data_IF_658365119897
#
_entry.id   IF_658365119897
#
_cell.length_a   1.000
_cell.length_b   1.000
_cell.length_c   1.000
_cell.angle_alpha   90.00
_cell.angle_beta   90.00
_cell.angle_gamma   90.00
#
_symmetry.space_group_name_H-M   'P 1'
#
loop_
_entity.id
_entity.type
_entity.pdbx_description
1 polymer ?
#
# COMPACT_ATOMS: atom_id res chain seq x y z
N UNK A 1 -14.88 -40.03 24.73
CA UNK A 1 -14.99 -39.51 23.40
C UNK A 1 -14.16 -38.45 23.60
N UNK A 2 -14.21 -37.37 23.98
CA UNK A 2 -13.11 -36.40 23.88
C UNK A 2 -11.64 -36.48 23.35
N UNK A 3 -11.08 -37.91 24.29
CA UNK A 3 -9.56 -38.43 24.24
C UNK A 3 -9.29 -38.34 22.98
N UNK A 4 -10.34 -39.36 21.80
CA UNK A 4 -9.71 -39.86 20.24
C UNK A 4 -9.74 -38.20 19.66
N UNK A 5 -10.72 -37.12 19.96
CA UNK A 5 -10.57 -35.75 19.39
C UNK A 5 -9.37 -35.20 19.29
N UNK A 6 -8.71 -34.87 20.40
CA UNK A 6 -6.88 -34.52 20.52
C UNK A 6 -6.03 -35.12 19.69
N UNK A 7 -6.18 -36.53 19.91
CA UNK A 7 -4.99 -37.20 18.74
C UNK A 7 -5.17 -36.73 17.64
N UNK A 8 -6.10 -36.08 16.69
CA UNK A 8 -5.60 -35.68 15.40
C UNK A 8 -5.49 -34.00 15.67
N UNK A 9 -5.36 -33.62 16.14
CA UNK A 9 -5.20 -32.44 16.24
C UNK A 9 -3.69 -31.86 16.84
N UNK A 10 -2.94 -32.77 16.94
CA UNK A 10 -1.30 -32.88 17.58
C UNK A 10 -0.45 -33.51 16.42
N UNK A 11 0.70 -32.81 16.40
CA UNK A 11 1.92 -33.61 15.22
C UNK A 11 2.74 -34.22 16.44
N UNK A 12 2.79 -35.46 16.03
CA UNK A 12 4.08 -36.15 16.98
C UNK A 12 5.14 -35.87 16.68
N UNK A 13 6.44 -35.50 17.02
CA UNK A 13 7.43 -35.71 16.53
C UNK A 13 8.54 -36.97 16.98
N UNK A 14 9.14 -37.28 16.11
CA UNK A 14 10.51 -38.41 16.49
C UNK A 14 11.43 -37.83 17.29
N UNK A 15 12.17 -39.25 17.89
CA UNK A 15 12.71 -38.07 19.03
C UNK A 15 13.90 -37.61 18.72
N UNK A 16 14.30 -38.20 17.42
CA UNK A 16 15.48 -37.49 16.64
C UNK A 16 15.50 -36.09 16.05
N UNK A 17 14.54 -35.81 16.16
CA UNK A 17 14.13 -34.29 14.92
C UNK A 17 13.39 -33.34 15.84
N UNK A 18 13.51 -33.63 17.21
CA UNK A 18 12.89 -32.64 18.57
C UNK A 18 13.85 -31.59 18.13
N UNK A 19 13.74 -30.19 18.88
CA UNK A 19 14.00 -29.15 18.96
C UNK A 19 14.46 -29.22 20.49
N UNK A 20 15.41 -29.20 21.42
CA UNK A 20 15.72 -29.07 22.92
C UNK A 20 14.77 -27.48 22.86
N UNK A 21 14.12 -28.20 24.34
CA UNK A 21 13.02 -26.95 24.90
C UNK A 21 13.70 -26.76 26.69
N UNK A 22 14.15 -25.59 26.37
CA UNK A 22 14.49 -25.41 27.53
C UNK A 22 13.21 -24.67 28.63
N UNK A 23 12.97 -24.95 30.19
CA UNK A 23 11.67 -24.46 30.47
C UNK A 23 12.75 -24.09 31.55
N UNK A 24 11.92 -22.39 31.71
CA UNK A 24 12.21 -21.94 32.91
C UNK A 24 10.93 -21.35 33.95
N UNK A 25 10.99 -21.96 35.47
CA UNK A 25 9.93 -22.18 36.00
C UNK A 25 9.85 -22.06 37.41
N UNK A 26 9.67 -21.29 38.84
CA UNK A 26 9.76 -22.14 39.98
C UNK A 26 11.45 -21.50 40.89
N UNK A 27 12.13 -21.06 39.50
CA UNK A 27 13.59 -20.58 40.28
C UNK A 27 14.32 -21.77 39.47
N UNK A 28 14.19 -22.64 38.98
CA UNK A 28 14.52 -23.85 38.54
C UNK A 28 14.72 -23.65 37.01
N UNK A 29 15.74 -24.09 36.03
CA UNK A 29 15.64 -24.11 34.47
C UNK A 29 15.80 -25.53 34.29
N UNK A 30 14.85 -26.60 33.56
CA UNK A 30 15.24 -27.84 32.89
C UNK A 30 15.24 -28.25 31.78
N UNK A 31 16.09 -29.05 31.01
CA UNK A 31 15.85 -29.64 29.58
C UNK A 31 14.73 -30.37 29.45
N UNK A 32 14.09 -30.19 28.52
CA UNK A 32 13.30 -31.04 28.12
C UNK A 32 12.84 -31.77 26.20
N UNK A 33 12.32 -32.54 25.98
CA UNK A 33 12.39 -33.03 24.96
C UNK A 33 10.76 -32.95 24.46
N UNK A 34 10.44 -32.44 23.28
CA UNK A 34 9.05 -31.78 22.83
C UNK A 34 8.65 -32.94 22.45
N UNK A 35 7.61 -33.76 22.64
CA UNK A 35 7.15 -35.04 22.12
C UNK A 35 6.34 -35.07 21.09
N UNK A 36 5.30 -33.91 21.27
CA UNK A 36 4.20 -33.33 20.36
C UNK A 36 3.62 -31.99 20.18
N UNK A 37 3.19 -31.36 19.34
CA UNK A 37 2.69 -29.95 19.55
C UNK A 37 1.43 -29.67 18.95
N UNK A 38 0.56 -28.36 19.22
CA UNK A 38 -0.22 -28.17 18.37
C UNK A 38 -0.19 -26.44 18.77
N UNK A 39 -0.64 -25.88 17.50
CA UNK A 39 -1.18 -24.29 17.94
C UNK A 39 -1.71 -23.82 19.14
N UNK A 40 -1.98 -24.81 20.03
CA UNK A 40 -2.73 -24.29 21.41
C UNK A 40 -2.11 -24.86 22.82
N UNK A 41 -1.37 -26.03 22.41
CA UNK A 41 -0.06 -26.27 23.42
C UNK A 41 0.98 -27.53 22.68
N UNK A 42 1.57 -28.06 23.91
CA UNK A 42 2.86 -28.61 23.74
C UNK A 42 2.85 -29.84 24.45
N UNK A 43 3.51 -31.00 24.31
CA UNK A 43 3.64 -32.05 25.10
C UNK A 43 4.93 -32.27 25.21
N UNK A 44 5.58 -31.89 26.68
CA UNK A 44 7.33 -32.10 26.76
C UNK A 44 7.22 -33.55 27.99
N UNK A 45 8.63 -33.78 27.43
CA UNK A 45 9.12 -35.34 28.54
C UNK A 45 10.83 -34.82 28.82
N UNK A 46 10.85 -34.86 30.02
CA UNK A 46 11.50 -34.48 30.67
C UNK A 46 12.56 -35.46 31.79
N UNK A 47 13.60 -36.08 31.24
CA UNK A 47 14.08 -37.25 31.80
C UNK A 47 15.66 -37.22 32.15
N UNK A 48 16.76 -37.97 32.72
CA UNK A 48 17.60 -38.56 33.26
C UNK A 48 17.93 -37.33 34.57
N UNK A 49 18.87 -36.08 34.49
CA UNK A 49 19.22 -35.54 35.87
C UNK A 49 18.25 -34.40 36.08
N UNK A 50 17.44 -34.45 35.11
CA UNK A 50 16.75 -33.11 35.40
C UNK A 50 15.32 -33.53 35.80
N UNK A 51 14.80 -34.87 35.38
CA UNK A 51 13.83 -35.89 36.39
C UNK A 51 14.14 -36.16 37.68
N UNK A 52 15.44 -35.87 38.45
CA UNK A 52 15.74 -36.40 39.65
C UNK A 52 15.77 -34.91 40.63
N UNK A 53 15.61 -33.68 39.90
CA UNK A 53 15.36 -33.22 40.79
C UNK A 53 14.32 -32.45 41.57
N UNK A 54 14.06 -31.70 42.79
CA UNK A 54 13.19 -31.84 43.99
C UNK A 54 11.93 -31.47 43.87
N UNK A 55 12.06 -30.25 42.92
CA UNK A 55 10.85 -29.40 42.54
C UNK A 55 10.72 -29.69 41.01
N UNK A 56 9.82 -30.43 40.47
CA UNK A 56 8.50 -30.68 39.47
C UNK A 56 7.90 -29.55 39.10
N UNK A 57 7.43 -28.99 37.82
CA UNK A 57 6.45 -28.66 37.21
C UNK A 57 5.29 -28.97 37.71
N UNK A 58 4.40 -28.17 38.75
CA UNK A 58 3.00 -28.84 38.58
C UNK A 58 2.13 -28.35 38.34
N UNK A 59 0.59 -28.82 38.61
CA UNK A 59 -0.31 -28.71 37.42
C UNK A 59 -0.77 -27.32 37.71
N UNK A 60 -1.20 -26.65 36.66
CA UNK A 60 -1.64 -24.81 37.10
C UNK A 60 -0.66 -23.73 37.21
N UNK A 61 0.47 -24.91 37.40
CA UNK A 61 1.83 -23.30 37.35
C UNK A 61 1.85 -23.00 35.61
N UNK A 62 2.52 -21.35 35.95
CA UNK A 62 2.92 -20.99 33.94
C UNK A 62 4.39 -20.61 34.18
N UNK A 63 4.42 -21.11 33.10
CA UNK A 63 6.02 -21.62 33.03
C UNK A 63 6.18 -20.84 31.81
N UNK A 64 7.84 -20.53 31.83
CA UNK A 64 8.11 -19.89 30.61
C UNK A 64 8.74 -20.78 29.50
N UNK A 65 8.94 -21.06 27.94
CA UNK A 65 9.31 -22.03 27.67
C UNK A 65 10.23 -21.11 26.69
N UNK A 66 11.78 -21.75 26.47
CA UNK A 66 12.64 -21.50 25.58
C UNK A 66 12.72 -22.28 24.54
N UNK A 67 12.23 -22.38 23.14
CA UNK A 67 12.53 -23.55 22.19
C UNK A 67 13.00 -22.83 20.89
N UNK A 68 13.76 -24.00 20.94
CA UNK A 68 15.33 -23.62 19.89
C UNK A 68 15.14 -24.38 18.81
N UNK A 69 14.73 -23.17 17.71
CA UNK A 69 14.54 -23.89 16.31
C UNK A 69 15.78 -24.23 16.21
N UNK A 70 16.97 -23.73 15.71
CA UNK A 70 17.86 -23.71 15.35
C UNK A 70 19.12 -23.11 16.54
N UNK A 71 20.89 -23.33 15.99
CA UNK A 71 21.48 -22.61 16.44
C UNK A 71 21.43 -20.83 17.04
N UNK A 72 20.96 -20.79 15.92
CA UNK A 72 20.76 -19.04 16.28
C UNK A 72 19.69 -18.12 16.27
N UNK A 73 18.02 -19.49 16.32
CA UNK A 73 16.99 -19.02 16.29
C UNK A 73 16.02 -19.57 17.45
N UNK A 74 16.07 -18.93 18.08
CA UNK A 74 14.86 -19.26 19.69
C UNK A 74 13.94 -18.16 19.51
N UNK A 75 12.61 -18.84 20.59
CA UNK A 75 11.72 -17.91 21.06
C UNK A 75 11.09 -18.22 22.67
N UNK A 76 10.50 -17.25 23.21
CA UNK A 76 9.79 -17.67 24.33
C UNK A 76 7.97 -17.50 23.94
N UNK A 77 7.89 -18.43 25.14
CA UNK A 77 6.65 -18.61 25.08
C UNK A 77 5.96 -19.04 26.32
N UNK A 78 4.81 -18.67 26.81
CA UNK A 78 4.56 -18.86 28.31
C UNK A 78 3.35 -19.71 27.91
N UNK A 79 3.36 -21.00 28.98
CA UNK A 79 2.54 -21.90 29.22
C UNK A 79 1.89 -22.34 30.34
N UNK A 80 0.71 -22.87 30.55
CA UNK A 80 0.41 -23.67 31.52
C UNK A 80 0.58 -25.17 31.41
N UNK A 81 0.94 -25.70 32.78
CA UNK A 81 0.58 -26.59 32.69
C UNK A 81 -0.84 -27.43 33.36
N UNK A 82 -1.06 -28.42 32.50
CA UNK A 82 -2.31 -28.80 32.77
C UNK A 82 -2.19 -30.50 32.96
N UNK A 83 -1.20 -31.33 33.16
CA UNK A 83 -0.72 -32.68 32.82
C UNK A 83 0.46 -33.03 33.35
N UNK A 84 0.40 -33.84 34.34
CA UNK A 84 1.83 -34.24 34.82
C UNK A 84 2.13 -35.64 35.15
N UNK A 85 2.52 -36.49 34.37
CA UNK A 85 2.23 -37.95 34.68
C UNK A 85 3.62 -38.44 35.00
N UNK A 86 4.02 -39.17 35.38
CA UNK A 86 5.41 -40.47 35.58
C UNK A 86 5.21 -41.48 34.17
N UNK A 87 6.17 -41.32 33.02
CA UNK A 87 6.57 -42.19 31.86
C UNK A 87 7.53 -42.61 31.99
N UNK A 88 7.66 -44.17 32.04
CA UNK A 88 8.80 -44.76 31.47
C UNK A 88 8.65 -45.37 29.95
N UNK A 89 9.77 -44.72 29.13
CA UNK A 89 9.75 -44.65 27.78
C UNK A 89 10.93 -45.12 27.68
N UNK A 90 11.06 -46.57 26.51
CA UNK A 90 12.40 -47.09 26.28
C UNK A 90 13.43 -47.28 27.11
N UNK A 91 13.14 -47.86 28.47
CA UNK A 91 14.00 -47.99 29.89
C UNK A 91 14.29 -46.72 30.91
N UNK A 92 13.57 -45.79 30.21
CA UNK A 92 14.21 -43.91 30.64
C UNK A 92 12.90 -43.42 31.48
N UNK A 93 13.40 -43.85 32.82
CA UNK A 93 12.47 -43.11 33.43
C UNK A 93 12.14 -41.40 33.40
N UNK A 94 11.05 -40.67 33.32
CA UNK A 94 10.83 -39.65 33.02
C UNK A 94 9.24 -39.07 33.73
N UNK A 95 9.00 -37.80 33.35
CA UNK A 95 7.86 -36.80 33.16
C UNK A 95 7.55 -36.49 32.06
N UNK A 96 6.23 -36.87 31.76
CA UNK A 96 5.20 -36.30 30.76
C UNK A 96 4.96 -35.30 30.89
N UNK A 97 4.82 -33.97 30.44
CA UNK A 97 4.55 -32.40 30.68
C UNK A 97 3.33 -32.33 29.74
N UNK A 98 2.16 -32.17 30.17
CA UNK A 98 0.92 -32.06 29.08
C UNK A 98 1.16 -30.19 29.18
N UNK A 99 1.02 -28.88 28.62
CA UNK A 99 1.03 -27.49 28.03
C UNK A 99 0.04 -27.11 27.61
N UNK A 100 -0.83 -26.05 28.08
CA UNK A 100 -1.13 -25.31 27.24
C UNK A 100 -0.87 -23.97 26.61
N UNK A 101 -1.04 -23.08 25.52
CA UNK A 101 0.04 -21.93 25.39
C UNK A 101 -0.90 -20.70 26.29
N UNK A 102 -0.22 -19.82 27.11
CA UNK A 102 -0.84 -18.76 27.28
C UNK A 102 -0.76 -17.41 26.47
N UNK A 103 -1.98 -17.30 25.66
CA UNK A 103 -2.30 -16.07 24.83
C UNK A 103 -1.52 -14.93 25.54
N UNK A 104 -0.37 -14.41 25.23
CA UNK A 104 0.27 -13.26 25.83
C UNK A 104 -1.23 -11.97 25.54
N UNK A 105 -2.23 -11.75 26.47
CA UNK A 105 -2.80 -10.40 26.52
C UNK A 105 -1.51 -9.27 25.88
N UNK A 106 -2.27 -8.54 24.63
CA UNK A 106 -1.54 -7.96 23.90
C UNK A 106 -1.37 -6.42 24.53
N UNK A 107 -0.45 -5.61 25.02
CA UNK A 107 -0.65 -4.88 25.85
C UNK A 107 -1.44 -3.72 25.27
N UNK A 108 -2.37 -3.61 25.75
CA UNK A 108 -3.63 -2.09 25.37
C UNK A 108 -2.78 -1.05 25.32
N UNK A 109 -2.05 -0.89 25.58
CA UNK A 109 -0.85 0.63 25.47
C UNK A 109 -0.09 0.76 24.47
N UNK A 110 0.04 -0.18 23.19
CA UNK A 110 0.37 0.05 21.77
C UNK A 110 -1.06 0.33 21.16
N UNK A 111 -1.22 1.68 20.42
CA UNK A 111 -2.40 1.96 19.58
C UNK A 111 -3.07 0.24 19.23
N UNK A 112 -4.38 0.12 19.32
CA UNK A 112 -4.73 -0.96 18.91
C UNK A 112 -5.27 -0.75 17.21
N UNK A 113 -3.92 -0.03 16.82
CA UNK A 113 -4.28 -0.40 15.25
C UNK A 113 -5.43 -0.60 14.51
N UNK A 114 -5.98 0.05 14.08
CA UNK A 114 -7.50 -0.36 13.04
C UNK A 114 -7.35 -1.50 11.94
N UNK A 115 -7.61 -2.79 12.10
CA UNK A 115 -7.38 -3.65 11.46
C UNK A 115 -8.29 -3.56 10.39
N UNK A 116 -7.60 -3.28 8.87
CA UNK A 116 -8.66 -3.62 7.68
C UNK A 116 -8.69 -4.80 7.43
N UNK A 117 -9.93 -5.52 7.47
CA UNK A 117 -10.45 -6.96 6.26
C UNK A 117 -10.04 -6.29 4.90
N UNK A 118 -9.63 -7.51 4.38
CA UNK A 118 -9.94 -7.26 2.25
C UNK A 118 -11.02 -7.97 2.81
N UNK A 119 -11.66 -7.73 1.49
CA UNK A 119 -12.64 -8.81 1.10
C UNK A 119 -12.25 -10.16 0.36
N UNK A 120 -13.40 -11.04 0.61
CA UNK A 120 -13.00 -12.39 -0.14
C UNK A 120 -12.28 -12.52 -1.89
N UNK A 121 -12.68 -11.60 -2.44
CA UNK A 121 -12.33 -11.74 -3.55
C UNK A 121 -10.82 -10.88 -3.91
N UNK A 122 -10.61 -10.24 -3.10
CA UNK A 122 -9.09 -9.37 -3.15
C UNK A 122 -8.18 -10.00 -1.69
N UNK A 123 -7.82 -11.03 -2.10
CA UNK A 123 -7.02 -11.47 -0.45
C UNK A 123 -5.41 -11.28 -0.98
N UNK A 124 -4.59 -10.98 -0.62
CA UNK A 124 -3.35 -11.04 -0.88
C UNK A 124 -2.79 -12.57 0.02
N UNK A 125 -2.04 -13.30 -1.22
CA UNK A 125 -1.17 -14.74 -0.55
C UNK A 125 0.14 -14.14 0.13
N UNK A 126 0.22 -15.31 0.88
CA UNK A 126 1.77 -15.57 1.90
C UNK A 126 2.40 -16.96 1.98
N UNK A 127 3.38 -17.00 1.79
CA UNK A 127 3.86 -18.69 2.65
C UNK A 127 4.91 -18.76 2.89
N UNK A 128 5.77 -19.41 3.47
CA UNK A 128 6.87 -19.40 4.86
C UNK A 128 7.30 -20.89 4.51
N UNK A 129 8.33 -21.43 4.98
CA UNK A 129 9.26 -22.41 5.13
C UNK A 129 8.80 -22.97 6.43
N UNK A 130 8.73 -24.43 7.05
CA UNK A 130 7.75 -24.56 8.29
C UNK A 130 9.08 -24.40 8.69
N UNK A 131 9.02 -23.40 9.82
CA UNK A 131 10.33 -23.64 11.29
C UNK A 131 10.44 -25.03 11.87
N UNK A 132 9.66 -25.75 12.08
CA UNK A 132 9.66 -26.99 12.24
C UNK A 132 9.75 -28.34 11.76
N UNK A 133 9.40 -28.52 10.28
CA UNK A 133 9.26 -29.40 9.40
C UNK A 133 10.27 -29.40 8.36
N UNK A 134 11.11 -29.47 7.84
CA UNK A 134 11.96 -30.41 6.79
C UNK A 134 11.21 -29.87 5.65
N UNK A 135 11.83 -29.13 4.78
CA UNK A 135 11.01 -29.01 3.33
C UNK A 135 9.54 -29.11 3.05
N UNK A 136 8.99 -28.33 4.29
CA UNK A 136 7.08 -28.04 4.02
C UNK A 136 6.84 -26.68 4.30
N UNK A 137 6.01 -26.20 3.16
CA UNK A 137 5.97 -25.11 3.39
C UNK A 137 4.62 -24.91 3.86
N UNK A 138 4.10 -23.36 4.33
CA UNK A 138 2.83 -22.75 5.27
C UNK A 138 2.29 -21.84 4.08
N UNK A 139 0.75 -22.11 4.19
CA UNK A 139 0.57 -21.22 3.15
C UNK A 139 -1.02 -20.34 3.89
N UNK A 140 -0.69 -19.17 3.27
CA UNK A 140 -1.16 -18.15 4.06
C UNK A 140 -2.13 -17.49 3.11
N UNK A 141 -3.49 -16.88 3.47
CA UNK A 141 -4.40 -15.88 3.28
C UNK A 141 -4.07 -14.75 3.77
N UNK A 142 -3.82 -13.53 3.58
CA UNK A 142 -3.89 -12.06 4.06
C UNK A 142 -5.26 -11.67 4.41
N UNK A 143 -5.88 -11.92 5.93
CA UNK A 143 -7.51 -11.52 5.90
C UNK A 143 -7.64 -9.98 6.52
N UNK A 144 -6.53 -9.43 7.13
CA UNK A 144 -6.57 -7.81 7.73
C UNK A 144 -5.14 -7.76 8.12
N UNK A 145 -4.95 -6.50 7.78
CA UNK A 145 -3.77 -6.15 8.09
C UNK A 145 -3.77 -4.28 8.61
N UNK A 146 -2.53 -4.19 9.63
CA UNK A 146 -2.11 -2.61 9.80
C UNK A 146 -0.66 -2.45 9.56
N UNK A 147 -0.53 -1.23 9.92
CA UNK A 147 1.28 -0.58 9.15
C UNK A 147 1.90 -1.84 10.56
N UNK A 148 1.89 -2.13 11.89
CA UNK A 148 2.50 -3.26 12.74
C UNK A 148 2.21 -4.63 12.56
N UNK A 149 0.36 -4.52 12.33
CA UNK A 149 0.48 -6.19 12.21
C UNK A 149 -0.46 -6.38 11.17
N UNK A 150 -0.93 -7.93 11.26
CA UNK A 150 -1.50 -9.00 9.92
C UNK A 150 -2.08 -9.65 10.31
N UNK A 151 -3.08 -10.03 9.74
CA UNK A 151 -4.21 -11.25 10.31
C UNK A 151 -4.14 -12.29 8.88
N UNK A 152 -3.52 -13.27 9.21
CA UNK A 152 -3.17 -14.60 8.84
C UNK A 152 -4.29 -15.76 8.91
N UNK A 153 -4.25 -16.18 7.45
CA UNK A 153 -6.01 -17.59 7.51
C UNK A 153 -4.80 -19.06 6.94
N UNK A 154 -4.77 -19.87 7.87
CA UNK A 154 -4.22 -21.29 7.11
C UNK A 154 -5.08 -22.23 8.06
N UNK A 155 -4.47 -23.60 6.81
CA UNK A 155 -5.00 -24.79 7.36
C UNK A 155 -4.94 -25.35 8.39
N UNK A 156 -5.83 -26.17 9.24
CA UNK A 156 -5.93 -26.61 10.42
C UNK A 156 -4.73 -28.03 10.61
N UNK A 157 -4.47 -28.47 9.15
CA UNK A 157 -2.94 -29.10 9.11
C UNK A 157 -1.59 -28.55 9.85
N UNK A 158 -1.62 -27.13 9.51
CA UNK A 158 -0.77 -26.86 9.97
C UNK A 158 0.02 -26.37 11.37
N UNK A 159 0.26 -27.71 12.08
CA UNK A 159 -0.07 -27.92 13.53
C UNK A 159 1.25 -27.44 14.39
N UNK A 160 1.98 -27.21 13.68
CA UNK A 160 3.62 -26.41 13.93
C UNK A 160 3.62 -25.12 14.40
N UNK A 161 2.65 -24.71 14.25
CA UNK A 161 2.63 -22.99 14.15
C UNK A 161 2.52 -22.44 15.88
N UNK A 162 3.03 -22.27 16.61
CA UNK A 162 3.09 -21.75 17.78
C UNK A 162 3.32 -20.46 18.59
N UNK A 163 2.49 -19.44 19.32
CA UNK A 163 2.36 -18.22 19.77
C UNK A 163 4.04 -17.66 19.92
N UNK A 164 4.92 -17.09 19.74
CA UNK A 164 5.83 -16.21 19.67
C UNK A 164 6.78 -16.86 18.51
N UNK A 165 6.78 -17.72 17.93
CA UNK A 165 7.02 -17.63 16.30
C UNK A 165 7.45 -17.05 15.64
N UNK A 166 8.52 -17.04 15.00
CA UNK A 166 9.11 -15.90 13.72
C UNK A 166 8.92 -16.96 12.37
N UNK A 167 8.06 -16.20 11.34
CA UNK A 167 8.05 -16.63 10.09
C UNK A 167 8.30 -15.46 9.16
N UNK A 168 9.17 -16.39 8.05
CA UNK A 168 9.76 -15.14 7.18
C UNK A 168 8.96 -15.62 5.53
N UNK A 169 7.45 -14.81 5.88
CA UNK A 169 6.70 -14.72 5.25
C UNK A 169 7.61 -14.17 3.45
N UNK A 170 7.17 -15.15 2.25
CA UNK A 170 7.09 -14.31 1.19
C UNK A 170 5.43 -13.71 0.40
N UNK A 171 5.68 -12.78 0.82
CA UNK A 171 4.17 -11.97 0.34
C UNK A 171 3.99 -11.50 -1.05
N UNK A 172 2.74 -12.24 -1.33
CA UNK A 172 2.51 -11.86 -2.66
C UNK A 172 1.08 -10.72 -3.05
N UNK A 173 1.59 -9.54 -3.30
CA UNK A 173 0.72 -8.86 -3.50
C UNK A 173 0.42 -8.55 -5.07
N UNK A 174 -1.07 -8.59 -5.47
CA UNK A 174 -1.25 -8.72 -6.80
C UNK A 174 -1.10 -7.15 -7.66
N UNK A 175 -0.70 -6.17 -7.08
CA UNK A 175 0.44 -5.39 -7.90
C UNK A 175 1.75 -5.01 -7.56
N UNK A 176 2.01 -5.78 -6.40
CA UNK A 176 3.78 -5.34 -6.45
C UNK A 176 4.43 -6.71 -6.57
N UNK A 177 5.89 -6.00 -6.47
CA UNK A 177 6.51 -7.49 -7.02
C UNK A 177 6.40 -8.55 -5.44
N UNK A 178 6.82 -10.17 -5.09
CA UNK A 178 7.25 -10.72 -4.00
C UNK A 178 8.29 -10.31 -2.89
N UNK A 179 7.93 -10.23 -1.44
CA UNK A 179 8.19 -9.38 -0.73
C UNK A 179 8.48 -9.93 0.65
N UNK A 180 9.81 -10.76 0.76
CA UNK A 180 9.99 -11.17 2.45
C UNK A 180 9.92 -10.17 3.34
N UNK A 181 9.03 -10.58 4.07
CA UNK A 181 8.42 -9.97 5.39
C UNK A 181 8.64 -11.25 7.00
N UNK A 182 9.64 -10.80 7.58
CA UNK A 182 9.59 -11.45 8.99
C UNK A 182 8.03 -10.64 9.76
N UNK A 183 7.47 -11.78 10.59
CA UNK A 183 6.52 -11.77 11.44
C UNK A 183 7.14 -12.81 12.44
N UNK A 184 6.01 -12.32 13.34
CA UNK A 184 6.09 -13.21 14.24
C UNK A 184 4.80 -12.91 15.04
N UNK A 185 4.40 -14.31 15.38
CA UNK A 185 2.81 -15.14 15.69
C UNK A 185 2.40 -14.58 16.99
N UNK A 186 1.54 -13.68 17.17
CA UNK A 186 0.84 -13.35 18.35
C UNK A 186 0.09 -14.45 19.31
N UNK A 187 -0.80 -14.54 18.30
CA UNK A 187 -1.85 -15.45 18.75
C UNK A 187 -2.53 -16.40 17.67
N UNK A 188 -2.71 -17.22 18.08
CA UNK A 188 -4.08 -17.96 16.89
C UNK A 188 -4.60 -18.46 17.61
N UNK A 189 -6.19 -18.51 17.21
CA UNK A 189 -7.20 -18.55 17.48
C UNK A 189 -8.19 -19.71 15.97
N UNK A 190 -8.86 -20.50 16.63
CA UNK A 190 -9.74 -21.28 16.06
C UNK A 190 -10.61 -20.46 14.97
N UNK A 191 -10.75 -20.43 13.96
CA UNK A 191 -12.07 -19.57 13.00
C UNK A 191 -13.08 -20.12 12.74
N UNK A 192 -14.04 -19.67 14.16
CA UNK A 192 -14.97 -20.36 14.19
C UNK A 192 -15.91 -20.54 13.09
N UNK A 193 -15.75 -19.18 11.82
CA UNK A 193 -16.73 -19.54 10.89
C UNK A 193 -16.06 -20.15 9.58
N UNK A 194 -15.39 -21.14 9.57
CA UNK A 194 -14.72 -21.99 8.60
C UNK A 194 -14.14 -23.10 9.21
N UNK A 195 -14.84 -24.18 9.42
CA UNK A 195 -14.51 -25.08 10.06
C UNK A 195 -13.41 -25.84 9.07
N UNK A 196 -12.12 -25.96 10.03
CA UNK A 196 -10.62 -26.17 9.49
C UNK A 196 -9.41 -25.12 9.24
N UNK A 197 -9.76 -24.06 9.51
CA UNK A 197 -8.95 -23.10 9.31
C UNK A 197 -8.19 -22.50 11.02
N UNK A 198 -6.89 -22.29 11.17
CA UNK A 198 -6.72 -21.38 12.16
C UNK A 198 -6.29 -19.93 11.52
N UNK A 199 -6.58 -19.00 11.82
CA UNK A 199 -6.56 -17.32 12.30
C UNK A 199 -5.20 -17.18 13.32
N UNK A 200 -4.26 -16.53 12.36
CA UNK A 200 -3.03 -16.13 13.27
C UNK A 200 -3.03 -14.58 13.07
N UNK A 201 -2.85 -13.68 14.27
CA UNK A 201 -2.60 -12.57 14.50
C UNK A 201 -0.81 -12.40 14.98
N UNK A 202 -0.56 -12.00 13.81
CA UNK A 202 1.42 -11.73 13.62
C UNK A 202 1.29 -9.96 13.67
N UNK A 203 2.64 -9.60 14.37
CA UNK A 203 3.36 -8.25 14.00
C UNK A 203 4.37 -8.61 13.27
N UNK A 204 4.26 -7.21 12.30
CA UNK A 204 5.66 -7.35 11.53
C UNK A 204 7.19 -6.85 12.12
N UNK A 205 7.87 -7.66 11.83
CA UNK A 205 9.52 -7.42 12.45
C UNK A 205 9.88 -6.72 11.28
N UNK A 206 9.71 -5.19 11.57
CA UNK A 206 10.17 -4.41 10.28
C UNK A 206 10.33 -4.72 8.87
N UNK A 207 9.37 -4.17 8.70
CA UNK A 207 8.91 -4.69 7.01
C UNK A 207 9.19 -3.50 6.23
N UNK A 208 9.84 -3.94 5.23
CA UNK A 208 10.75 -2.86 4.34
C UNK A 208 9.66 -1.81 4.04
N UNK A 209 10.13 -0.82 3.50
CA UNK A 209 9.72 0.70 3.14
C UNK A 209 8.61 -0.08 1.77
N UNK A 210 9.52 -0.62 0.87
CA UNK A 210 9.16 -1.32 -0.30
C UNK A 210 7.31 -1.59 -0.67
N UNK A 211 7.32 -2.91 0.64
CA UNK A 211 6.74 -3.50 1.36
C UNK A 211 5.36 -2.51 1.32
N UNK A 212 5.78 -2.02 2.51
CA UNK A 212 4.82 -1.12 2.84
C UNK A 212 4.10 -0.20 2.21
N UNK A 213 4.81 0.28 0.94
CA UNK A 213 4.59 1.08 0.35
C UNK A 213 3.56 0.11 -1.04
N UNK A 214 3.74 -1.17 -1.26
CA UNK A 214 3.18 -1.81 -2.24
C UNK A 214 1.81 -2.36 -1.42
N UNK A 215 1.72 -2.44 -0.04
CA UNK A 215 0.90 -2.77 0.72
C UNK A 215 -0.58 -1.94 0.47
N UNK A 216 -0.02 -0.75 1.14
CA UNK A 216 -0.56 0.73 0.82
C UNK A 216 -1.40 0.60 -0.41
N UNK A 217 -0.32 0.71 -1.51
CA UNK A 217 -1.28 1.16 -2.99
C UNK A 217 -2.34 -0.13 -3.45
N UNK A 218 -2.42 -1.69 -2.71
CA UNK A 218 -2.95 -2.87 -3.08
C UNK A 218 -4.56 -2.40 -2.24
N UNK A 219 -3.87 -1.93 -0.79
CA UNK A 219 -5.41 -1.17 -0.01
C UNK A 219 -5.67 0.03 -0.86
N UNK A 220 -5.64 0.81 -1.37
CA UNK A 220 -6.09 2.06 -1.43
C UNK A 220 -7.09 1.10 -3.32
N UNK A 221 -6.84 0.20 -3.70
CA UNK A 221 -7.45 -0.59 -4.65
C UNK A 221 -8.23 -1.29 -4.66
N UNK A 222 -8.33 -1.84 -2.92
CA UNK A 222 -9.14 -3.01 -2.92
C UNK A 222 -10.25 -2.84 -1.82
N UNK A 223 -9.87 -1.56 -1.54
CA UNK A 223 -10.86 -0.84 -0.61
C UNK A 223 -11.17 0.70 -1.28
N UNK A 224 -12.57 0.76 -1.47
CA UNK A 224 -12.63 1.90 -2.47
C UNK A 224 -12.96 3.56 -1.44
N UNK A 225 -13.56 2.77 -0.27
CA UNK A 225 -13.72 3.38 0.84
C UNK A 225 -12.46 4.40 1.89
N UNK A 226 -11.32 3.57 1.44
CA UNK A 226 -10.33 3.71 2.52
C UNK A 226 -9.56 4.84 1.60
N UNK A 227 -9.45 6.02 2.03
CA UNK A 227 -8.74 7.78 1.37
C UNK A 227 -6.92 7.54 1.82
N UNK A 228 -6.39 7.98 0.95
CA UNK A 228 -4.70 8.39 1.29
C UNK A 228 -4.92 9.12 2.88
N UNK A 229 -6.06 10.37 3.09
CA UNK A 229 -6.02 10.73 4.59
C UNK A 229 -6.08 10.02 5.55
N UNK A 230 -6.86 9.17 5.37
CA UNK A 230 -7.59 8.08 6.42
C UNK A 230 -6.40 7.17 6.52
N UNK A 231 -5.61 6.78 5.30
CA UNK A 231 -4.22 5.63 5.38
C UNK A 231 -3.12 6.31 6.20
N UNK A 232 -3.22 7.36 5.97
CA UNK A 232 -2.15 8.68 6.73
C UNK A 232 -2.48 9.06 8.07
N UNK A 233 -3.71 9.15 8.81
CA UNK A 233 -3.98 9.02 10.12
C UNK A 233 -4.20 7.42 10.91
N UNK A 234 -4.26 6.76 9.65
CA UNK A 234 -4.12 4.84 10.45
C UNK A 234 -2.19 4.67 10.54
N UNK A 235 -1.41 5.58 10.19
CA UNK A 235 0.12 5.65 10.29
C UNK A 235 0.82 4.86 9.03
N UNK A 236 0.30 4.57 8.26
CA UNK A 236 0.78 4.62 6.86
C UNK A 236 1.37 5.94 5.81
N UNK A 237 2.63 5.44 5.44
CA UNK A 237 3.35 5.80 4.96
C UNK A 237 3.03 5.54 3.19
N UNK A 238 1.61 6.61 2.89
CA UNK A 238 1.34 6.92 1.58
C UNK A 238 2.12 7.50 0.51
N UNK A 239 3.19 6.94 -0.07
CA UNK A 239 4.13 8.38 -0.81
C UNK A 239 3.35 8.27 -2.53
N UNK A 240 3.71 7.13 -3.28
CA UNK A 240 3.58 6.73 -4.24
C UNK A 240 2.29 5.94 -4.65
N UNK A 241 1.83 6.28 -5.35
CA UNK A 241 0.53 5.26 -5.78
C UNK A 241 -0.02 4.88 -7.27
N UNK A 242 1.63 5.27 -7.96
CA UNK A 242 1.84 4.66 -9.18
C UNK A 242 0.36 3.58 -10.04
N UNK A 243 0.95 2.49 -9.39
CA UNK A 243 -0.38 1.17 -9.24
C UNK A 243 -1.33 1.17 -8.57
N UNK A 244 -1.95 2.03 -8.00
CA UNK A 244 -3.78 2.32 -7.59
C UNK A 244 -4.10 3.18 -7.98
N UNK A 245 -3.40 4.41 -9.47
CA UNK A 245 -4.32 5.21 -9.98
C UNK A 245 -4.60 4.28 -11.61
N UNK A 246 -5.43 4.60 -12.00
CA UNK A 246 -6.11 4.17 -13.27
C UNK A 246 -6.96 5.44 -13.55
N UNK A 247 -6.14 5.67 -15.13
CA UNK A 247 -7.22 6.64 -16.38
C UNK A 247 -8.07 6.48 -17.03
N UNK A 248 -9.38 6.82 -16.92
CA UNK A 248 -10.69 6.39 -18.05
C UNK A 248 -10.67 7.46 -18.53
N UNK A 249 -11.78 7.71 -19.49
CA UNK A 249 -12.45 8.50 -19.98
C UNK A 249 -14.13 8.42 -19.46
N UNK A 250 -14.88 9.50 -19.72
CA UNK A 250 -16.36 9.66 -19.28
C UNK A 250 -16.84 8.64 -20.53
N UNK A 251 -17.77 7.66 -19.98
CA UNK A 251 -18.34 6.75 -21.14
C UNK A 251 -19.71 6.51 -20.90
N UNK A 252 -20.40 7.14 -19.93
CA UNK A 252 -21.81 6.87 -19.18
C UNK A 252 -22.28 8.42 -18.61
N UNK A 253 -23.55 8.58 -18.34
CA UNK A 253 -24.19 9.59 -17.54
C UNK A 253 -23.82 9.30 -15.96
N UNK A 254 -23.84 8.34 -15.62
CA UNK A 254 -22.93 7.76 -14.33
C UNK A 254 -21.22 8.36 -14.05
N UNK A 255 -20.76 8.21 -14.99
CA UNK A 255 -19.09 8.55 -15.06
C UNK A 255 -19.67 10.12 -14.98
N UNK A 256 -20.20 10.75 -15.82
CA UNK A 256 -19.80 12.24 -16.19
C UNK A 256 -20.77 13.02 -14.43
N UNK A 257 -21.72 12.09 -13.69
CA UNK A 257 -22.59 12.90 -12.74
C UNK A 257 -20.94 12.63 -11.65
N UNK A 258 -20.61 11.56 -11.77
CA UNK A 258 -18.82 11.52 -10.57
C UNK A 258 -18.18 12.47 -10.78
N UNK A 259 -17.95 12.99 -12.01
CA UNK A 259 -16.77 14.03 -12.36
C UNK A 259 -17.32 15.47 -11.84
N UNK A 260 -18.76 15.68 -11.89
CA UNK A 260 -19.48 16.67 -11.39
C UNK A 260 -19.57 16.93 -10.05
N UNK A 261 -19.91 15.78 -9.34
CA UNK A 261 -19.98 15.55 -7.71
C UNK A 261 -18.24 16.10 -7.46
N UNK A 262 -17.34 15.70 -8.23
CA UNK A 262 -15.63 15.87 -7.94
C UNK A 262 -15.59 17.09 -7.87
N UNK A 263 -16.02 18.04 -8.85
CA UNK A 263 -15.65 19.16 -9.36
C UNK A 263 -16.20 20.16 -7.92
N UNK A 264 -17.37 19.95 -7.34
CA UNK A 264 -18.51 20.32 -6.56
C UNK A 264 -17.69 20.16 -5.15
N UNK A 265 -17.50 18.99 -5.12
CA UNK A 265 -16.62 18.59 -3.86
C UNK A 265 -15.01 19.41 -3.94
N UNK A 266 -14.64 19.31 -4.67
CA UNK A 266 -13.18 20.20 -5.09
C UNK A 266 -13.47 21.89 -4.56
N UNK A 267 -14.39 22.23 -5.44
CA UNK A 267 -14.71 23.88 -5.39
C UNK A 267 -15.12 24.22 -3.59
N UNK A 268 -15.63 23.38 -3.39
CA UNK A 268 -16.30 23.81 -1.92
C UNK A 268 -15.61 23.50 -1.24
N UNK A 269 -14.00 23.05 -1.16
CA UNK A 269 -13.30 22.58 -0.13
C UNK A 269 -12.19 24.27 -0.11
N UNK A 270 -12.41 24.68 -1.25
CA UNK A 270 -12.14 26.30 -1.31
C UNK A 270 -13.00 27.22 -0.74
N UNK A 271 -13.68 26.78 -0.64
CA UNK A 271 -14.84 27.41 -0.05
C UNK A 271 -15.64 28.40 -0.89
N UNK A 272 -15.41 27.94 -2.61
CA UNK A 272 -16.50 28.40 -3.40
C UNK A 272 -17.69 27.48 -3.53
N UNK A 273 -18.67 27.80 -3.94
CA UNK A 273 -20.08 27.14 -3.89
C UNK A 273 -20.75 26.36 -2.51
N UNK A 274 -20.74 27.04 -1.73
CA UNK A 274 -20.81 26.35 0.05
C UNK A 274 -22.51 26.24 -0.22
N UNK A 275 -22.24 25.15 0.41
CA UNK A 275 -24.27 24.49 0.72
C UNK A 275 -24.82 24.22 -0.47
N UNK A 276 -24.28 24.31 -1.90
CA UNK A 276 -24.86 24.13 -2.70
C UNK A 276 -24.73 21.99 -3.09
N UNK A 277 -25.57 21.66 -3.73
CA UNK A 277 -26.04 20.08 -3.14
C UNK A 277 -26.42 19.69 -4.67
N UNK A 278 -26.66 20.03 -5.68
CA UNK A 278 -27.01 19.74 -6.71
C UNK A 278 -24.97 20.02 -7.44
N UNK A 279 -24.56 18.79 -8.51
CA UNK A 279 -23.65 18.79 -8.62
C UNK A 279 -23.59 19.11 -10.18
N UNK A 280 -24.83 18.94 -10.67
CA UNK A 280 -25.18 19.70 -12.23
C UNK A 280 -24.70 20.83 -12.31
N UNK A 281 -24.73 21.91 -11.15
CA UNK A 281 -24.39 23.23 -11.89
C UNK A 281 -22.92 23.62 -12.52
N UNK A 282 -21.92 22.65 -12.06
CA UNK A 282 -20.80 22.66 -12.80
C UNK A 282 -20.54 21.91 -13.92
N UNK A 283 -21.60 21.77 -14.41
CA UNK A 283 -22.25 21.45 -16.00
C UNK A 283 -21.87 22.60 -16.75
N UNK A 284 -20.85 22.57 -17.88
CA UNK A 284 -21.29 23.96 -18.75
C UNK A 284 -21.15 23.37 -20.03
N UNK A 285 -21.04 25.05 -20.76
CA UNK A 285 -20.94 24.68 -22.62
C UNK A 285 -20.08 23.75 -23.37
N UNK A 286 -18.44 23.47 -22.71
CA UNK A 286 -17.57 23.39 -23.30
C UNK A 286 -17.62 21.61 -23.09
N UNK A 287 -18.25 20.99 -21.81
CA UNK A 287 -18.27 19.32 -21.47
C UNK A 287 -18.76 18.52 -22.26
N UNK A 288 -19.70 18.99 -23.30
CA UNK A 288 -20.15 18.01 -24.63
C UNK A 288 -19.43 17.76 -25.78
N UNK A 289 -18.02 18.73 -25.77
CA UNK A 289 -16.92 18.61 -26.96
C UNK A 289 -16.09 18.21 -26.21
N UNK A 290 -15.48 18.04 -25.34
CA UNK A 290 -14.76 17.90 -24.72
C UNK A 290 -14.41 15.92 -24.12
N UNK A 291 -13.13 16.23 -23.78
CA UNK A 291 -12.71 14.82 -23.17
C UNK A 291 -12.90 14.86 -21.86
N UNK A 292 -13.86 14.01 -21.09
CA UNK A 292 -13.43 14.36 -19.66
C UNK A 292 -12.58 13.17 -19.30
N UNK A 293 -11.62 13.41 -18.29
CA UNK A 293 -10.37 12.46 -17.68
C UNK A 293 -10.86 12.61 -16.51
N UNK A 294 -11.20 10.65 -15.99
CA UNK A 294 -11.29 10.51 -15.16
C UNK A 294 -9.71 9.70 -14.26
N UNK A 295 -9.50 10.19 -13.00
CA UNK A 295 -8.07 9.34 -12.33
C UNK A 295 -8.66 8.46 -11.43
N UNK A 296 -8.68 7.16 -11.29
CA UNK A 296 -9.53 6.65 -10.68
C UNK A 296 -8.33 5.59 -9.26
N UNK A 297 -9.02 5.39 -8.21
CA UNK A 297 -8.60 4.56 -7.08
C UNK A 297 -9.28 3.80 -6.80
N UNK A 298 -9.08 2.57 -6.41
CA UNK A 298 -10.28 1.74 -6.43
C UNK A 298 -11.13 1.97 -7.70
N UNK A 299 -12.35 1.92 -7.25
CA UNK A 299 -13.63 2.62 -7.57
C UNK A 299 -14.08 3.94 -7.37
N UNK A 300 -13.18 4.53 -6.75
CA UNK A 300 -13.66 6.44 -6.81
C UNK A 300 -12.87 7.19 -7.60
N UNK A 301 -13.78 8.21 -8.52
CA UNK A 301 -13.28 8.98 -9.27
C UNK A 301 -12.08 10.24 -7.88
N UNK A 302 -10.79 10.23 -8.27
CA UNK A 302 -9.99 11.15 -7.38
C UNK A 302 -9.46 12.17 -7.56
N UNK A 303 -9.73 12.13 -9.20
CA UNK A 303 -8.57 13.88 -9.94
C UNK A 303 -10.32 13.14 -10.81
N UNK A 304 -9.77 14.70 -11.38
CA UNK A 304 -10.09 15.07 -13.32
C UNK A 304 -9.35 16.13 -13.78
N UNK A 305 -9.77 15.88 -15.13
CA UNK A 305 -9.63 16.86 -16.35
C UNK A 305 -10.58 17.43 -17.41
N UNK A 306 -10.96 18.02 -17.90
CA UNK A 306 -11.29 18.23 -19.45
C UNK A 306 -10.36 18.58 -20.21
N UNK A 307 -10.61 18.00 -21.65
CA UNK A 307 -9.73 18.27 -22.65
C UNK A 307 -10.65 18.81 -23.55
N UNK A 308 -10.16 20.18 -24.11
CA UNK A 308 -10.96 20.85 -25.20
C UNK A 308 -10.34 20.60 -26.26
N UNK A 309 -10.50 20.12 -27.76
CA UNK A 309 -9.75 20.14 -28.58
C UNK A 309 -10.27 21.24 -29.88
N UNK A 310 -9.56 22.56 -29.94
CA UNK A 310 -10.07 23.52 -30.92
C UNK A 310 -10.22 23.85 -31.46
N UNK A 311 -8.66 23.20 -32.32
CA UNK A 311 -8.61 22.77 -33.54
C UNK A 311 -8.34 23.68 -34.13
N UNK A 312 -7.35 25.08 -33.76
CA UNK A 312 -7.18 26.20 -33.90
C UNK A 312 -8.39 27.26 -34.54
N UNK A 313 -9.52 26.97 -33.70
CA UNK A 313 -11.19 27.62 -34.28
C UNK A 313 -11.00 28.29 -32.57
N UNK A 314 -10.89 29.59 -32.83
CA UNK A 314 -11.90 30.28 -31.75
C UNK A 314 -12.78 30.59 -30.97
N UNK A 315 -13.71 30.07 -31.81
CA UNK A 315 -15.38 29.57 -31.33
C UNK A 315 -15.17 28.57 -30.65
N UNK A 316 -14.25 27.39 -30.76
CA UNK A 316 -13.90 26.15 -29.21
C UNK A 316 -12.95 26.64 -28.45
N UNK A 317 -12.67 27.73 -28.09
CA UNK A 317 -11.53 28.00 -27.26
C UNK A 317 -12.62 28.46 -25.74
N UNK A 318 -12.46 27.49 -24.92
CA UNK A 318 -12.33 27.85 -23.42
C UNK A 318 -12.30 29.61 -22.94
N UNK A 319 -11.06 29.60 -23.28
CA UNK A 319 -9.85 31.15 -22.67
C UNK A 319 -10.38 32.15 -23.72
N UNK A 320 -11.17 31.86 -24.81
CA UNK A 320 -10.64 32.93 -25.69
C UNK A 320 -12.61 33.39 -25.95
N UNK A 321 -13.19 32.20 -24.92
CA UNK A 321 -14.59 32.56 -25.08
C UNK A 321 -14.73 33.58 -23.68
N UNK A 322 -13.93 33.40 -22.42
CA UNK A 322 -13.50 34.48 -21.69
C UNK A 322 -12.57 35.89 -22.18
N UNK A 323 -12.67 35.96 -23.14
CA UNK A 323 -11.94 37.03 -23.71
C UNK A 323 -10.35 37.23 -23.66
N UNK A 324 -9.69 36.16 -23.69
CA UNK A 324 -8.16 35.71 -23.49
C UNK A 324 -7.83 36.48 -24.91
N UNK A 325 -7.42 37.55 -24.86
CA UNK A 325 -6.18 37.60 -26.45
C UNK A 325 -5.00 36.44 -26.39
N UNK A 326 -5.03 35.18 -26.82
CA UNK A 326 -4.12 34.42 -26.90
C UNK A 326 -2.88 34.98 -27.82
N UNK A 327 -1.66 34.63 -27.71
CA UNK A 327 -0.71 35.12 -28.57
C UNK A 327 -0.89 34.04 -30.27
N UNK A 328 -0.90 34.82 -31.24
CA UNK A 328 -1.11 34.19 -32.59
C UNK A 328 0.22 33.13 -33.09
N UNK A 329 1.17 32.81 -32.29
CA UNK A 329 2.25 31.82 -32.52
C UNK A 329 1.43 30.46 -31.83
N UNK A 330 0.64 30.62 -30.53
CA UNK A 330 0.27 30.21 -29.95
C UNK A 330 -1.25 28.98 -30.97
N UNK A 331 -1.96 29.57 -31.79
CA UNK A 331 -2.39 29.13 -32.84
C UNK A 331 -1.91 28.47 -33.63
N UNK A 332 -0.69 29.23 -34.13
CA UNK A 332 0.33 28.59 -35.25
C UNK A 332 0.97 27.40 -34.81
N UNK A 333 1.25 27.06 -33.47
CA UNK A 333 1.54 25.88 -33.24
C UNK A 333 0.84 25.25 -32.86
N UNK A 334 -0.67 25.32 -32.74
CA UNK A 334 -1.30 24.24 -32.06
C UNK A 334 -1.20 24.27 -30.32
N UNK A 335 -2.41 23.96 -29.99
CA UNK A 335 -2.69 23.66 -28.49
C UNK A 335 -3.77 22.88 -28.45
N UNK A 336 -4.01 22.22 -27.08
CA UNK A 336 -5.32 21.91 -26.19
C UNK A 336 -5.48 22.56 -25.29
N UNK A 337 -6.85 22.41 -24.99
CA UNK A 337 -6.92 23.21 -23.35
C UNK A 337 -7.03 22.42 -22.26
N UNK A 338 -6.91 22.34 -21.60
CA UNK A 338 -7.00 21.58 -20.01
C UNK A 338 -7.64 22.60 -19.39
N UNK A 339 -8.88 22.40 -18.69
CA UNK A 339 -9.54 23.04 -17.31
C UNK A 339 -10.22 22.39 -16.83
N UNK A 340 -10.92 22.68 -16.03
CA UNK A 340 -11.91 21.68 -14.57
C UNK A 340 -10.88 21.04 -14.22
N UNK A 341 -9.91 21.21 -13.97
CA UNK A 341 -8.76 20.07 -13.27
C UNK A 341 -9.15 20.60 -11.58
N UNK A 342 -9.58 19.10 -11.23
CA UNK A 342 -9.78 18.75 -10.08
C UNK A 342 -9.02 17.85 -9.14
N UNK A 343 -8.83 17.88 -8.15
CA UNK A 343 -8.47 16.33 -7.14
C UNK A 343 -9.21 16.67 -6.42
N UNK A 344 -9.74 15.19 -5.52
CA UNK A 344 -10.52 15.33 -4.36
C UNK A 344 -9.52 15.42 -2.92
N UNK A 345 -10.24 16.19 -1.74
CA UNK A 345 -9.48 17.13 -0.93
C UNK A 345 -8.52 15.68 0.10
N UNK A 346 -9.03 14.52 0.00
CA UNK A 346 -8.53 13.48 0.49
C UNK A 346 -7.45 13.03 0.22
N UNK A 347 -6.70 13.16 -1.25
CA UNK A 347 -5.94 12.79 -1.69
C UNK A 347 -4.84 13.72 -2.26
N UNK A 348 -5.58 15.23 -1.79
CA UNK A 348 -4.27 16.05 -2.08
C UNK A 348 -2.68 15.87 -1.53
N UNK A 349 -1.81 16.34 -2.47
CA UNK A 349 -0.59 16.26 -1.71
C UNK A 349 0.07 14.61 -2.19
N UNK A 350 -0.57 13.85 -2.83
CA UNK A 350 -0.15 12.39 -3.52
C UNK A 350 0.61 12.68 -5.03
N UNK A 351 1.02 12.19 -5.44
CA UNK A 351 1.43 12.11 -6.69
C UNK A 351 0.30 11.68 -7.65
N UNK A 352 -1.01 12.12 -7.42
CA UNK A 352 -2.56 12.36 -8.74
C UNK A 352 -2.57 13.49 -9.39
N UNK A 353 -1.66 14.38 -8.72
CA UNK A 353 -1.18 15.78 -9.66
C UNK A 353 -0.49 15.65 -10.88
N UNK A 354 0.43 14.69 -10.81
CA UNK A 354 1.33 14.12 -11.72
C UNK A 354 1.36 13.91 -12.70
N UNK A 355 0.77 12.61 -11.89
CA UNK A 355 0.28 11.69 -12.92
C UNK A 355 -0.86 12.31 -13.97
N UNK A 356 -2.25 12.58 -13.38
CA UNK A 356 -2.63 13.71 -14.36
C UNK A 356 -2.28 14.55 -15.43
N UNK A 357 -1.26 15.40 -14.87
CA UNK A 357 -0.44 15.69 -16.20
C UNK A 357 0.02 15.61 -16.85
N UNK A 358 0.98 14.28 -16.41
CA UNK A 358 1.43 13.05 -17.32
C UNK A 358 0.34 12.68 -18.31
N UNK A 359 -0.91 12.26 -17.67
CA UNK A 359 -1.88 11.66 -19.20
C UNK A 359 -2.40 13.29 -19.57
N UNK A 360 -2.45 14.23 -19.61
CA UNK A 360 -2.61 15.39 -20.12
C UNK A 360 -1.48 15.73 -21.65
N UNK A 361 -0.45 15.45 -21.07
CA UNK A 361 0.89 15.54 -21.63
C UNK A 361 0.84 14.72 -22.75
N UNK A 362 0.49 13.31 -22.30
CA UNK A 362 0.50 12.30 -23.16
C UNK A 362 -0.96 12.43 -24.68
N UNK A 363 -1.79 12.66 -24.09
CA UNK A 363 -3.12 13.65 -24.98
C UNK A 363 -3.05 14.21 -25.95
N UNK A 364 -1.87 15.62 -25.32
CA UNK A 364 -0.92 16.24 -26.00
C UNK A 364 -0.57 16.05 -27.48
N UNK A 365 0.31 15.18 -27.08
CA UNK A 365 1.52 14.52 -27.88
C UNK A 365 0.72 13.70 -28.85
N UNK A 366 -0.34 12.61 -28.59
CA UNK A 366 -0.97 11.57 -29.26
C UNK A 366 -1.90 13.01 -30.49
N UNK A 367 -2.62 13.87 -29.76
CA UNK A 367 -3.43 14.89 -30.31
C UNK A 367 -2.50 15.74 -31.85
N UNK A 368 -1.32 15.80 -31.74
CA UNK A 368 -0.05 16.41 -32.67
C UNK A 368 0.02 17.67 -32.66
N UNK A 369 -0.80 18.27 -31.31
CA UNK A 369 -0.38 19.67 -30.41
C UNK A 369 0.38 19.42 -29.87
N UNK A 370 1.31 20.83 -29.78
CA UNK A 370 2.25 21.11 -29.24
C UNK A 370 2.69 21.67 -27.73
N UNK A 371 1.15 22.18 -27.76
CA UNK A 371 1.19 23.33 -26.55
C UNK A 371 -0.24 22.41 -25.56
N UNK A 372 -0.48 22.46 -24.25
CA UNK A 372 -1.08 22.19 -23.60
C UNK A 372 -1.46 23.88 -22.77
N UNK A 373 -2.58 24.75 -23.20
CA UNK A 373 -2.93 25.46 -22.56
C UNK A 373 -4.29 25.02 -21.56
N UNK A 374 -3.67 26.36 -20.10
CA UNK A 374 -4.52 26.01 -18.72
C UNK A 374 -4.78 26.97 -17.91
N UNK A 375 -4.93 26.96 -16.79
CA UNK A 375 -5.19 28.45 -16.18
C UNK A 375 -5.02 27.72 -14.89
N UNK A 376 -4.28 28.95 -14.13
CA UNK A 376 -4.08 28.35 -12.34
C UNK A 376 -4.33 29.93 -11.67
N UNK A 377 -4.47 29.39 -10.70
CA UNK A 377 -4.39 30.51 -8.85
C UNK A 377 -3.15 31.29 -8.84
N UNK A 378 -2.67 32.12 -8.61
CA UNK A 378 -1.39 32.96 -8.35
C UNK A 378 -0.65 31.64 -7.86
N UNK A 379 -0.88 31.25 -6.61
CA UNK A 379 -0.16 30.38 -5.79
C UNK A 379 0.63 29.25 -5.76
N UNK A 380 -0.50 28.64 -7.49
CA UNK A 380 0.04 27.59 -8.10
C UNK A 380 1.17 27.90 -9.23
N UNK A 381 1.30 28.83 -9.38
CA UNK A 381 1.79 29.17 -10.99
C UNK A 381 3.71 28.73 -10.49
N UNK A 382 4.22 29.21 -9.81
CA UNK A 382 5.62 28.78 -9.39
C UNK A 382 5.73 26.95 -9.57
N UNK A 383 4.86 26.55 -8.84
CA UNK A 383 4.53 24.71 -9.22
C UNK A 383 4.54 24.68 -10.49
N UNK A 384 3.76 25.32 -11.08
CA UNK A 384 4.08 24.52 -12.16
C UNK A 384 4.90 24.99 -13.57
N UNK A 385 5.34 26.23 -13.62
CA UNK A 385 6.57 26.46 -13.52
C UNK A 385 8.29 25.62 -13.56
N UNK A 386 8.17 25.23 -12.58
CA UNK A 386 8.80 24.73 -11.87
C UNK A 386 9.01 23.20 -12.34
N UNK A 387 7.68 22.84 -13.19
CA UNK A 387 7.59 21.46 -14.42
C UNK A 387 7.84 21.71 -15.61
N UNK A 388 7.97 23.33 -16.22
CA UNK A 388 8.19 23.49 -17.35
C UNK A 388 7.29 24.40 -17.92
N UNK A 389 6.33 24.48 -17.32
CA UNK A 389 4.96 25.67 -18.20
C UNK A 389 5.76 26.93 -18.16
N UNK A 390 4.97 27.83 -18.89
CA UNK A 390 5.43 29.56 -19.41
C UNK A 390 3.69 29.85 -18.77
N UNK A 391 4.29 30.95 -18.15
CA UNK A 391 3.28 31.98 -17.60
C UNK A 391 3.19 32.99 -18.65
N UNK A 392 1.54 33.12 -19.25
CA UNK A 392 1.70 34.33 -20.45
C UNK A 392 1.44 35.30 -20.13
N UNK A 393 1.73 35.64 -18.76
CA UNK A 393 0.98 36.96 -18.43
C UNK A 393 -0.58 37.31 -18.61
N UNK A 394 -1.42 36.61 -19.13
CA UNK A 394 -3.04 36.68 -19.10
C UNK A 394 -3.39 36.42 -18.22
N UNK A 395 -4.62 37.10 -17.90
CA UNK A 395 -5.69 37.19 -16.50
C UNK A 395 -7.45 36.73 -16.83
N UNK A 396 -7.56 35.54 -16.65
CA UNK A 396 -9.21 35.37 -16.96
C UNK A 396 -9.72 35.12 -15.88
N UNK A 397 -10.77 35.22 -15.77
CA UNK A 397 -11.91 35.12 -14.63
C UNK A 397 -12.76 34.11 -15.49
N UNK A 398 -13.42 32.83 -14.83
CA UNK A 398 -13.59 31.89 -15.13
C UNK A 398 -15.21 31.80 -14.12
N UNK A 399 -16.21 31.11 -14.76
CA UNK A 399 -17.66 30.96 -14.18
C UNK A 399 -17.70 30.40 -12.80
N UNK A 400 -16.16 29.21 -13.41
CA UNK A 400 -16.76 27.92 -12.21
C UNK A 400 -15.61 28.80 -10.79
N UNK A 401 -14.73 29.89 -10.74
CA UNK A 401 -14.22 30.36 -10.17
C UNK A 401 -14.27 32.03 -10.01
N UNK A 402 -15.62 32.45 -9.71
CA UNK A 402 -16.27 33.71 -9.80
C UNK A 402 -15.03 34.90 -8.62
N UNK A 403 -14.79 35.78 -9.09
CA UNK A 403 -13.73 36.71 -8.39
C UNK A 403 -12.27 36.23 -8.59
N UNK A 404 -12.31 35.45 -8.83
CA UNK A 404 -10.62 34.63 -9.12
C UNK A 404 -9.95 34.93 -10.26
N UNK A 405 -8.48 35.73 -10.11
CA UNK A 405 -8.42 36.00 -11.63
C UNK A 405 -7.22 35.20 -11.68
N UNK A 406 -6.96 34.23 -12.37
CA UNK A 406 -6.69 33.11 -13.15
C UNK A 406 -5.55 33.51 -13.63
N UNK A 407 -4.30 32.92 -14.04
CA UNK A 407 -3.28 33.34 -14.80
C UNK A 407 -2.99 32.01 -15.91
N UNK A 408 -3.24 32.32 -16.84
CA UNK A 408 -2.67 31.62 -18.14
C UNK A 408 -1.65 30.77 -18.18
N UNK A 409 -1.64 29.76 -18.49
CA UNK A 409 0.48 29.27 -18.34
C UNK A 409 -0.13 28.21 -19.51
N UNK A 410 0.95 27.89 -20.57
CA UNK A 410 1.33 26.98 -21.80
C UNK A 410 2.57 25.98 -21.08
N UNK A 411 2.43 24.74 -21.59
CA UNK A 411 3.18 23.53 -21.55
C UNK A 411 3.67 23.11 -22.93
N UNK A 412 4.80 23.35 -23.02
CA UNK A 412 5.42 22.81 -24.23
C UNK A 412 5.51 21.18 -24.10
N UNK A 413 4.72 20.18 -24.16
CA UNK A 413 4.50 18.77 -24.26
C UNK A 413 5.97 17.92 -24.70
N UNK A 414 6.48 18.50 -25.80
CA UNK A 414 7.52 17.94 -26.33
C UNK A 414 8.77 18.24 -25.59
N UNK A 415 8.90 19.32 -25.63
CA UNK A 415 9.91 20.34 -24.51
C UNK A 415 10.31 19.81 -23.16
N UNK A 416 9.08 19.24 -22.85
CA UNK A 416 8.80 18.84 -21.35
C UNK A 416 9.83 17.39 -21.68
N UNK A 417 8.51 16.63 -22.55
CA UNK A 417 9.32 15.47 -22.75
C UNK A 417 10.66 14.93 -22.86
N UNK A 418 11.44 16.02 -23.96
CA UNK A 418 12.66 15.80 -23.79
C UNK A 418 13.73 16.39 -22.71
N UNK A 419 12.81 16.64 -21.67
CA UNK A 419 13.87 17.09 -20.58
C UNK A 419 14.29 19.20 -20.66
N UNK A 420 13.74 19.60 -22.19
CA UNK A 420 14.26 20.89 -22.25
C UNK A 420 13.67 22.06 -21.54
N UNK A 421 12.56 21.92 -20.57
CA UNK A 421 11.76 22.54 -19.99
C UNK A 421 12.19 22.12 -18.38
N UNK A 422 12.03 23.06 -17.50
CA UNK A 422 11.68 22.98 -16.04
C UNK A 422 12.95 22.28 -15.67
N UNK A 423 12.74 22.24 -14.48
CA UNK A 423 14.05 21.40 -13.42
C UNK A 423 14.25 19.92 -13.85
N UNK A 424 15.76 19.53 -14.02
CA UNK A 424 16.14 18.08 -14.12
C UNK A 424 15.87 17.66 -13.20
N UNK A 425 15.38 18.08 -11.93
CA UNK A 425 14.82 17.26 -10.93
C UNK A 425 12.95 16.86 -10.98
N UNK A 426 12.66 17.94 -11.76
CA UNK A 426 11.26 18.18 -11.83
C UNK A 426 10.88 16.94 -12.87
N UNK A 427 11.90 17.03 -13.83
CA UNK A 427 11.81 15.71 -15.23
C UNK A 427 12.08 14.07 -14.65
N UNK A 428 12.78 14.00 -13.72
CA UNK A 428 13.22 12.81 -13.18
C UNK A 428 11.90 12.43 -12.10
N UNK A 429 11.47 12.98 -11.45
CA UNK A 429 9.61 13.28 -10.73
C UNK A 429 8.62 12.75 -11.25
N UNK A 430 8.57 13.85 -12.52
CA UNK A 430 7.19 13.72 -13.24
C UNK A 430 7.07 13.18 -14.50
N UNK A 431 8.06 13.60 -15.37
CA UNK A 431 8.10 13.22 -17.12
C UNK A 431 8.58 12.13 -17.64
N UNK A 432 9.69 11.70 -16.59
CA UNK A 432 10.71 10.71 -17.42
C UNK A 432 9.93 9.05 -17.71
N UNK A 433 8.85 9.24 -17.19
CA UNK A 433 8.88 7.41 -17.18
C UNK A 433 7.54 7.84 -18.69
N UNK A 434 6.82 9.21 -18.88
CA UNK A 434 5.95 9.54 -19.71
C UNK A 434 6.95 9.54 -20.60
N UNK A 435 7.83 10.36 -21.32
CA UNK A 435 8.61 10.76 -22.16
C UNK A 435 9.24 9.11 -22.49
N UNK A 436 9.68 8.52 -21.73
CA UNK A 436 10.05 6.97 -22.02
C UNK A 436 8.71 6.15 -22.86
N UNK A 437 7.71 6.25 -22.44
CA UNK A 437 6.39 5.69 -22.75
C UNK A 437 6.11 6.19 -24.02
N UNK A 438 6.04 7.49 -24.56
CA UNK A 438 5.73 8.20 -25.71
C UNK A 438 6.98 8.06 -26.69
N UNK A 439 8.51 7.51 -25.92
CA UNK A 439 9.81 8.19 -27.37
C UNK A 439 8.93 6.27 -27.72
N UNK A 440 8.95 5.43 -27.12
CA UNK A 440 8.87 3.79 -27.24
C UNK A 440 7.44 3.92 -27.85
N UNK A 441 6.44 4.43 -28.09
CA UNK A 441 5.28 5.02 -29.14
C UNK A 441 5.39 5.57 -30.22
N UNK A 442 6.97 6.21 -30.27
CA UNK A 442 7.04 6.98 -31.49
C UNK A 442 6.68 8.24 -31.65
N UNK A 443 5.79 8.91 -30.17
CA UNK A 443 4.86 10.08 -30.31
C UNK A 443 6.02 11.14 -30.04
N UNK A 444 7.20 11.36 -29.79
CA UNK A 444 7.97 11.93 -29.75
C UNK A 444 9.43 11.68 -30.42
N UNK A 445 9.52 12.68 -31.41
CA UNK A 445 11.06 12.76 -32.04
C UNK A 445 12.08 13.21 -31.19
N UNK A 446 13.05 12.33 -31.22
CA UNK A 446 14.40 12.05 -29.99
C UNK A 446 15.33 12.34 -31.04
N UNK A 447 15.85 13.69 -31.05
CA UNK A 447 17.09 13.35 -31.73
C UNK A 447 18.25 13.33 -31.20
N UNK A 448 18.93 12.53 -31.39
CA UNK A 448 20.60 11.47 -30.88
C UNK A 448 21.22 12.65 -29.97
N UNK A 449 20.89 13.68 -29.35
CA UNK A 449 21.30 14.95 -28.85
C UNK A 449 20.37 14.85 -27.70
N UNK A 450 19.12 14.77 -27.73
CA UNK A 450 18.43 14.84 -26.88
C UNK A 450 18.36 13.56 -26.19
N UNK A 451 18.71 12.05 -26.60
CA UNK A 451 19.01 10.93 -26.28
C UNK A 451 20.04 11.01 -25.18
N UNK A 452 21.23 11.22 -25.24
CA UNK A 452 22.43 11.72 -24.39
C UNK A 452 21.76 12.50 -23.54
N UNK A 453 21.30 13.92 -23.60
CA UNK A 453 21.27 14.50 -22.44
C UNK A 453 20.15 13.77 -21.40
N UNK A 454 19.09 13.04 -21.91
CA UNK A 454 17.99 11.99 -21.03
C UNK A 454 18.83 11.27 -20.27
N UNK A 455 19.75 10.85 -20.69
CA UNK A 455 20.53 9.25 -20.40
C UNK A 455 21.09 10.62 -18.99
N UNK A 456 21.83 11.52 -19.22
CA UNK A 456 22.39 12.45 -18.54
C UNK A 456 21.53 12.97 -17.23
N UNK A 457 20.64 13.52 -17.53
CA UNK A 457 19.83 13.74 -16.58
C UNK A 457 19.03 12.61 -15.84
N UNK A 458 18.80 11.03 -16.53
CA UNK A 458 18.30 10.13 -15.68
C UNK A 458 19.25 9.86 -14.99
N UNK A 459 20.32 10.44 -14.91
CA UNK A 459 21.33 9.61 -13.93
C UNK A 459 21.42 9.92 -12.47
N UNK A 460 21.08 11.55 -12.48
CA UNK A 460 20.46 12.15 -11.35
C UNK A 460 19.10 11.61 -10.57
N UNK A 461 18.46 10.48 -11.07
CA UNK A 461 17.27 10.37 -10.68
C UNK A 461 17.04 10.19 -8.66
N UNK A 462 18.15 9.05 -8.63
CA UNK A 462 18.40 8.56 -6.70
C UNK A 462 18.75 9.50 -6.21
N UNK A 463 18.92 10.94 -6.70
CA UNK A 463 18.91 11.67 -6.14
C UNK A 463 18.01 12.88 -6.21
N UNK A 464 17.76 12.82 -6.93
CA UNK A 464 15.76 13.24 -7.04
C UNK A 464 15.28 12.69 -5.75
N UNK A 465 14.66 11.39 -6.30
CA UNK A 465 14.12 10.97 -5.34
C UNK A 465 14.51 11.01 -3.48
N UNK A 466 15.30 10.94 -3.39
CA UNK A 466 16.47 11.29 -1.84
C UNK A 466 15.99 12.97 -1.91
N UNK A 467 15.62 13.99 -2.23
CA UNK A 467 15.58 15.15 -1.28
C UNK A 467 14.32 15.18 -1.90
N UNK A 468 13.34 14.79 -2.30
CA UNK A 468 11.63 14.90 -2.59
C UNK A 468 11.17 13.79 -1.39
N UNK A 469 11.58 12.63 -1.03
CA UNK A 469 11.62 12.29 0.01
C UNK A 469 11.87 13.01 1.39
N UNK A 470 13.30 13.64 1.17
CA UNK A 470 13.94 14.95 2.49
C UNK A 470 12.96 15.49 2.56
N UNK A 471 12.52 16.22 1.77
CA UNK A 471 11.32 17.59 1.59
C UNK A 471 10.03 17.07 2.72
N UNK A 472 9.28 15.90 1.86
CA UNK A 472 8.35 15.80 2.42
C UNK A 472 8.61 14.99 3.69
N UNK A 473 9.72 14.80 4.30
CA UNK A 473 9.69 14.72 5.49
C UNK A 473 9.87 15.94 6.90
N UNK A 474 10.93 17.29 6.23
CA UNK A 474 10.20 18.34 6.90
C UNK A 474 9.50 19.02 6.94
N UNK A 475 8.42 18.33 6.41
CA UNK A 475 6.67 19.12 5.92
C UNK A 475 5.87 18.31 7.20
N UNK A 476 6.18 17.36 7.33
CA UNK A 476 5.98 16.53 8.16
C UNK A 476 5.93 16.91 9.65
#
# INVERSE_FOLDING_TARGET
>A
MPEIKRQFERLALYERDVPPVLISGAGEDYFAQLYDISPVGAGLFISGKDAERRELPIRGQQLSLTIRLNKDESFVVSALVCHVAELEKKSKKGFQIGLTFVTQKIPNSERDDKLLAFSQVFRPLAYAEDPLLFQEFLHFQIEAYSPSEVVLRTSKSNRSLIPGQSLNLNCLLPSSKESMCKVRILKIDDHESDEGSYQLRCRWMKPSEAFKEGLAEFILIAKPNVSISEMKAMGWSVTHMQKAIRFRYVSSDKDMRAVLDLRLAASQHEGLWAGMRDSGVMLDAFDPYARQIMCIVGSKVVASARVIFNEGKRSKSEHASYGAKLPLWLWKEGFLEASQLCTHPDYRGADVFHFLLQHLTRITAISESKHLLFHSTESMVPVYQKLGAKNLKIRVEVPSMPGTRLQLLTFDCHAAGLSLSGSPLSYNVAFKKMSEFTAQQGLLDIAPHHEIYRRTIGMIEPIAQHIERKKRKLKK
#
